data_IF_522568932006
#
_entry.id   IF_522568932006
#
_cell.length_a   1.000
_cell.length_b   1.000
_cell.length_c   1.000
_cell.angle_alpha   90.00
_cell.angle_beta   90.00
_cell.angle_gamma   90.00
#
_symmetry.space_group_name_H-M   'P 1'
#
loop_
_entity.id
_entity.type
_entity.pdbx_description
1 polymer ?
#
# COMPACT_ATOMS: atom_id res chain seq x y z
N UNK A 1 -9.97 15.89 -17.19
CA UNK A 1 -9.82 13.90 -17.15
C UNK A 1 -10.37 13.88 -15.75
N UNK A 2 -10.88 12.86 -15.56
CA UNK A 2 -11.85 12.42 -14.66
C UNK A 2 -10.71 11.08 -13.95
N UNK A 3 -10.59 11.33 -12.78
CA UNK A 3 -10.07 10.06 -12.00
C UNK A 3 -10.66 9.63 -11.01
N UNK A 4 -10.41 8.14 -10.75
CA UNK A 4 -11.50 7.49 -9.28
C UNK A 4 -10.04 7.08 -8.86
N UNK A 5 -10.37 6.89 -7.32
CA UNK A 5 -9.48 6.44 -6.38
C UNK A 5 -10.33 6.02 -5.58
N UNK A 6 -10.13 4.41 -5.67
CA UNK A 6 -10.18 2.89 -4.60
C UNK A 6 -9.68 3.32 -3.30
N UNK A 7 -10.36 4.10 -2.43
CA UNK A 7 -9.97 4.00 -1.13
C UNK A 7 -10.21 5.66 -0.21
N UNK A 8 -10.65 5.73 1.14
CA UNK A 8 -10.50 7.05 1.52
C UNK A 8 -9.67 6.67 2.93
N UNK A 9 -8.49 5.98 2.96
CA UNK A 9 -7.34 5.62 3.62
C UNK A 9 -6.43 6.65 3.40
N UNK A 10 -5.30 6.94 3.78
CA UNK A 10 -4.06 7.53 4.34
C UNK A 10 -3.56 8.06 2.83
N UNK A 11 -3.42 7.06 1.96
CA UNK A 11 -2.81 7.05 0.58
C UNK A 11 -3.76 7.72 -0.47
N UNK A 12 -5.16 6.89 -0.42
CA UNK A 12 -6.20 7.93 -1.10
C UNK A 12 -6.02 9.59 -1.04
N UNK A 13 -6.54 10.23 0.40
CA UNK A 13 -6.30 10.79 0.92
C UNK A 13 -5.56 11.74 0.79
N UNK A 14 -4.00 11.46 0.26
CA UNK A 14 -2.90 11.61 -0.17
C UNK A 14 -3.02 11.61 -1.62
N UNK A 15 -3.30 10.99 -2.19
CA UNK A 15 -3.19 11.03 -3.59
C UNK A 15 -4.11 11.78 -3.95
N UNK A 16 -5.54 12.01 -3.37
CA UNK A 16 -6.74 12.54 -3.97
C UNK A 16 -6.29 14.07 -3.74
N UNK A 17 -5.74 14.86 -2.53
CA UNK A 17 -5.92 16.25 -2.37
C UNK A 17 -4.45 16.69 -3.37
N UNK A 18 -3.52 16.11 -4.21
CA UNK A 18 -2.99 16.16 -5.26
C UNK A 18 -2.98 16.34 -6.46
N UNK A 19 -3.76 15.19 -6.81
CA UNK A 19 -4.23 15.08 -7.97
C UNK A 19 -5.40 16.09 -8.28
N UNK A 20 -6.35 16.45 -7.15
CA UNK A 20 -7.59 17.23 -6.91
C UNK A 20 -7.20 18.79 -7.82
N UNK A 21 -6.05 19.15 -8.11
CA UNK A 21 -5.22 20.15 -8.52
C UNK A 21 -5.06 19.97 -10.16
N UNK A 22 -5.37 18.80 -10.54
CA UNK A 22 -4.92 18.76 -12.39
C UNK A 22 -6.05 18.07 -12.98
N UNK A 23 -6.93 17.34 -12.14
CA UNK A 23 -7.73 16.11 -12.46
C UNK A 23 -8.91 16.76 -11.39
N UNK A 24 -10.29 16.07 -11.90
CA UNK A 24 -11.58 15.79 -11.49
C UNK A 24 -11.68 14.63 -10.48
N UNK A 25 -11.56 14.77 -9.60
CA UNK A 25 -11.38 13.31 -8.58
C UNK A 25 -12.72 12.90 -7.79
N UNK A 26 -12.82 11.73 -7.75
CA UNK A 26 -13.89 11.10 -7.07
C UNK A 26 -13.13 9.80 -6.10
N UNK A 27 -13.39 9.77 -4.96
CA UNK A 27 -12.92 8.31 -3.70
C UNK A 27 -14.30 7.70 -3.73
N UNK A 28 -13.88 6.53 -3.81
CA UNK A 28 -14.83 5.40 -3.63
C UNK A 28 -14.31 4.84 -2.33
N UNK A 29 -14.88 4.30 -1.60
CA UNK A 29 -14.91 3.55 0.04
C UNK A 29 -16.72 2.84 0.02
N UNK A 30 -15.97 1.69 1.21
CA UNK A 30 -16.60 0.96 1.92
C UNK A 30 -16.75 1.79 3.12
N UNK A 31 -15.63 2.45 4.18
CA UNK A 31 -15.81 3.04 5.16
C UNK A 31 -16.30 4.27 5.11
N UNK A 32 -17.84 3.69 5.58
CA UNK A 32 -18.80 4.97 5.63
C UNK A 32 -18.27 6.08 6.45
N UNK A 33 -17.96 6.25 7.81
CA UNK A 33 -17.55 7.58 8.94
C UNK A 33 -16.27 8.78 8.03
N UNK A 34 -15.09 7.70 6.78
CA UNK A 34 -14.26 8.64 6.02
C UNK A 34 -14.72 8.87 4.58
N UNK A 35 -15.57 8.36 4.12
CA UNK A 35 -16.66 9.37 3.13
C UNK A 35 -17.28 10.38 3.68
N UNK A 36 -18.02 10.07 4.52
CA UNK A 36 -18.79 10.73 5.31
C UNK A 36 -18.00 12.37 5.43
N UNK A 37 -17.25 12.21 5.97
CA UNK A 37 -16.15 13.26 6.72
C UNK A 37 -15.71 14.00 5.22
N UNK A 38 -15.14 13.11 4.16
CA UNK A 38 -14.69 13.68 2.85
C UNK A 38 -15.76 14.76 2.46
N UNK A 39 -17.43 14.06 2.25
CA UNK A 39 -17.97 15.02 1.75
C UNK A 39 -18.51 16.22 2.30
N UNK A 40 -18.37 15.99 3.97
CA UNK A 40 -18.86 17.55 4.55
C UNK A 40 -17.85 18.66 4.77
N UNK A 41 -16.60 17.84 5.05
CA UNK A 41 -15.46 19.14 5.29
C UNK A 41 -14.04 19.03 4.18
N UNK A 42 -14.26 17.91 3.58
CA UNK A 42 -13.12 17.45 2.31
C UNK A 42 -11.98 16.89 3.21
N UNK A 43 -10.95 16.89 2.01
CA UNK A 43 -9.49 16.22 2.89
C UNK A 43 -8.77 17.10 3.08
N UNK A 44 -8.90 17.15 4.83
CA UNK A 44 -7.35 18.08 5.21
C UNK A 44 -6.15 17.28 5.11
N UNK A 45 -5.16 17.75 4.69
CA UNK A 45 -3.62 17.19 4.28
C UNK A 45 -2.67 18.04 4.88
N UNK A 46 -1.85 17.68 5.52
CA UNK A 46 -0.90 17.89 6.45
C UNK A 46 0.56 18.16 5.83
N UNK A 47 1.57 18.60 5.50
CA UNK A 47 2.65 18.11 4.42
C UNK A 47 3.85 19.59 5.20
N UNK A 48 4.63 19.65 4.91
CA UNK A 48 6.42 20.57 5.19
C UNK A 48 5.99 21.57 4.84
N UNK A 49 4.61 22.18 4.24
CA UNK A 49 4.22 23.57 3.83
C UNK A 49 2.67 23.92 4.59
N UNK A 50 2.43 23.36 5.45
CA UNK A 50 1.61 23.21 6.04
C UNK A 50 0.38 22.34 6.06
N UNK A 51 -0.66 22.77 6.33
CA UNK A 51 -2.28 22.39 6.30
C UNK A 51 -3.50 22.74 5.61
N UNK A 52 -3.73 22.39 4.66
CA UNK A 52 -4.66 22.66 3.52
C UNK A 52 -5.77 21.74 3.34
N UNK A 53 -7.33 22.51 3.00
CA UNK A 53 -8.48 21.30 2.77
C UNK A 53 -8.50 21.64 1.32
N UNK A 54 -8.46 20.30 1.13
CA UNK A 54 -8.93 20.04 -0.61
C UNK A 54 -9.83 19.72 -0.80
N UNK A 55 -10.96 20.32 -1.30
CA UNK A 55 -12.74 19.44 -1.81
C UNK A 55 -12.33 18.59 -3.20
N UNK A 56 -13.21 17.34 -2.39
CA UNK A 56 -12.86 16.36 -3.81
C UNK A 56 -14.62 16.06 -3.64
N UNK A 57 -14.97 14.82 -4.75
CA UNK A 57 -16.42 13.89 -4.28
C UNK A 57 -15.55 12.87 -3.87
N UNK A 58 -16.59 12.45 -3.62
CA UNK A 58 -16.75 11.28 -2.83
C UNK A 58 -17.48 10.29 -2.11
N UNK A 59 -17.81 9.26 -2.90
CA UNK A 59 -19.17 8.01 -2.81
C UNK A 59 -18.80 6.86 -2.20
N UNK A 60 -20.03 6.70 -1.41
CA UNK A 60 -19.62 5.06 -0.95
C UNK A 60 -19.96 4.01 -2.02
N UNK A 61 -19.56 2.85 -1.71
CA UNK A 61 -19.24 1.69 -2.14
C UNK A 61 -20.83 1.11 -2.38
N UNK A 62 -21.45 1.03 -3.74
CA UNK A 62 -22.29 1.17 -4.09
C UNK A 62 -23.17 1.92 -4.79
N UNK A 63 -22.90 3.39 -4.65
CA UNK A 63 -23.59 4.19 -5.51
C UNK A 63 -23.12 4.29 -6.93
N UNK A 64 -24.21 4.74 -8.44
CA UNK A 64 -24.28 4.64 -9.55
C UNK A 64 -22.25 4.91 -9.46
N UNK A 65 -22.34 3.71 -10.83
CA UNK A 65 -20.94 4.32 -10.73
C UNK A 65 -21.29 5.28 -12.55
N UNK A 66 -19.92 6.10 -12.08
CA UNK A 66 -19.66 6.88 -13.80
C UNK A 66 -18.07 6.21 -14.17
N UNK A 67 -18.42 5.88 -15.50
CA UNK A 67 -17.10 5.65 -16.37
C UNK A 67 -15.77 6.60 -16.20
N UNK A 68 -14.70 6.88 -16.14
CA UNK A 68 -13.94 7.27 -15.66
C UNK A 68 -12.73 6.75 -16.44
N UNK A 69 -11.73 7.43 -17.10
CA UNK A 69 -10.12 7.05 -17.59
C UNK A 69 -9.27 6.39 -17.11
N UNK A 70 -9.33 6.52 -15.93
CA UNK A 70 -7.99 6.53 -15.10
C UNK A 70 -9.08 6.06 -13.21
N UNK A 71 -8.68 4.75 -13.08
CA UNK A 71 -8.52 4.53 -11.76
C UNK A 71 -7.44 4.23 -11.25
N UNK A 72 -7.23 4.31 -10.24
CA UNK A 72 -5.93 4.61 -8.86
C UNK A 72 -6.77 3.53 -7.59
N UNK A 73 -6.09 2.50 -7.59
CA UNK A 73 -6.56 1.50 -5.92
C UNK A 73 -5.40 1.54 -5.47
N UNK A 74 -6.12 2.11 -4.23
CA UNK A 74 -5.49 2.23 -2.89
C UNK A 74 -5.97 1.86 -1.91
N UNK A 75 -6.88 0.92 -1.92
CA UNK A 75 -7.60 0.32 -0.81
C UNK A 75 -6.52 -0.37 -0.04
N UNK A 76 -6.97 -1.21 1.21
CA UNK A 76 -6.09 -2.12 1.52
C UNK A 76 -6.26 -3.51 0.84
N UNK A 77 -5.67 -4.35 1.21
CA UNK A 77 -5.00 -5.49 0.28
C UNK A 77 -6.70 -6.78 0.54
N UNK A 78 -7.08 -6.44 1.50
CA UNK A 78 -8.25 -7.32 1.86
C UNK A 78 -9.82 -6.99 1.05
N UNK A 79 -9.68 -5.33 0.63
CA UNK A 79 -10.92 -4.62 0.16
C UNK A 79 -10.34 -5.13 -2.06
N UNK A 80 -9.34 -6.02 -2.37
CA UNK A 80 -9.51 -6.11 -3.55
C UNK A 80 -10.53 -6.82 -4.43
N UNK A 81 -10.71 -7.89 -4.13
CA UNK A 81 -11.96 -8.33 -3.78
C UNK A 81 -13.21 -7.43 -4.65
N UNK A 82 -13.83 -6.54 -3.30
CA UNK A 82 -14.31 -5.62 -3.85
C UNK A 82 -14.28 -4.44 -4.64
N UNK A 83 -12.89 -4.45 -5.05
CA UNK A 83 -13.08 -3.05 -6.04
C UNK A 83 -13.01 -4.11 -7.40
N UNK A 84 -12.85 -5.10 -7.76
CA UNK A 84 -12.62 -6.00 -8.59
C UNK A 84 -14.15 -6.08 -9.37
N UNK A 85 -14.87 -6.46 -8.61
CA UNK A 85 -16.50 -6.66 -8.59
C UNK A 85 -16.98 -5.90 -9.15
N UNK A 86 -16.56 -4.26 -8.94
CA UNK A 86 -16.84 -3.11 -9.00
C UNK A 86 -16.84 -2.13 -10.12
N UNK A 87 -15.23 -2.18 -10.21
CA UNK A 87 -13.95 -1.97 -11.07
C UNK A 87 -14.32 -1.56 -12.52
N UNK A 88 -15.13 -2.56 -13.13
CA UNK A 88 -15.37 -2.54 -14.94
C UNK A 88 -16.46 -1.46 -14.50
N UNK A 89 -17.79 -1.07 -13.74
CA UNK A 89 -19.11 0.24 -13.83
C UNK A 89 -17.96 1.86 -13.63
N UNK A 90 -16.40 1.64 -13.15
CA UNK A 90 -15.85 2.49 -13.11
C UNK A 90 -15.01 2.95 -14.73
N UNK A 91 -14.76 2.05 -14.83
CA UNK A 91 -14.00 2.18 -16.16
C UNK A 91 -14.58 2.50 -17.27
N UNK A 92 -14.35 3.21 -17.92
CA UNK A 92 -14.68 3.54 -19.72
C UNK A 92 -14.18 2.83 -20.56
N UNK A 93 -14.44 2.39 -21.79
CA UNK A 93 -14.09 1.65 -22.43
C UNK A 93 -12.57 1.35 -22.95
N UNK A 94 -12.21 2.56 -23.15
CA UNK A 94 -9.89 2.52 -23.09
C UNK A 94 -9.58 2.84 -21.26
N UNK A 95 -10.81 2.89 -20.21
CA UNK A 95 -9.77 3.36 -19.26
C UNK A 95 -9.12 2.09 -18.57
N UNK A 96 -8.51 2.19 -17.65
CA UNK A 96 -7.21 1.72 -16.91
C UNK A 96 -7.22 1.57 -15.50
N UNK A 97 -7.01 0.67 -14.67
CA UNK A 97 -6.76 0.78 -13.27
C UNK A 97 -4.48 0.75 -13.24
N UNK A 98 -4.42 1.33 -12.13
CA UNK A 98 -2.99 1.76 -11.54
C UNK A 98 -3.34 0.71 -10.20
N UNK A 99 -2.86 -0.06 -10.09
CA UNK A 99 -2.74 -0.76 -8.21
C UNK A 99 -1.57 -0.13 -7.62
N UNK A 100 -1.44 0.50 -6.69
CA UNK A 100 -0.48 1.03 -5.90
C UNK A 100 -0.50 0.46 -4.45
N UNK A 101 -0.94 -0.58 -4.35
CA UNK A 101 -1.54 -1.36 -2.97
C UNK A 101 -0.44 -2.08 -2.97
N UNK A 102 -0.11 -2.19 -1.66
CA UNK A 102 1.35 -2.87 -0.73
C UNK A 102 1.17 -4.29 -0.91
N UNK A 103 2.24 -4.81 -1.12
CA UNK A 103 2.09 -6.73 -1.26
C UNK A 103 1.72 -6.98 -2.38
N UNK A 104 1.67 -8.12 -2.62
CA UNK A 104 1.65 -8.96 -3.89
C UNK A 104 0.33 -9.82 -4.37
N UNK A 105 -0.43 -10.30 -5.16
CA UNK A 105 -1.66 -11.35 -5.33
C UNK A 105 -2.70 -10.20 -5.51
N UNK A 106 -2.56 -9.14 -5.91
CA UNK A 106 -3.62 -8.20 -6.03
C UNK A 106 -4.48 -7.81 -7.60
N UNK A 107 -2.94 -8.10 -8.03
CA UNK A 107 -3.53 -7.67 -9.94
C UNK A 107 -3.88 -9.02 -10.33
N UNK A 108 -4.23 -9.78 -9.94
CA UNK A 108 -4.83 -11.48 -10.36
C UNK A 108 -6.29 -11.10 -9.88
N UNK A 109 -6.99 -10.27 -9.42
CA UNK A 109 -8.23 -10.18 -8.57
C UNK A 109 -8.47 -8.87 -9.55
N UNK A 110 -7.89 -7.99 -9.84
CA UNK A 110 -8.61 -6.96 -10.77
C UNK A 110 -8.65 -6.99 -12.29
N UNK A 111 -7.89 -7.92 -12.81
CA UNK A 111 -8.11 -8.55 -14.14
C UNK A 111 -7.49 -7.77 -14.71
N UNK A 112 -7.42 -7.78 -15.99
CA UNK A 112 -6.59 -7.45 -17.43
C UNK A 112 -6.36 -6.35 -17.93
N UNK A 113 -7.83 -5.19 -17.21
CA UNK A 113 -7.36 -3.95 -17.53
C UNK A 113 -6.63 -3.02 -16.47
N UNK A 114 -6.25 -3.68 -15.44
CA UNK A 114 -5.40 -3.17 -13.89
C UNK A 114 -3.51 -3.34 -14.27
N UNK A 115 -3.33 -2.91 -14.36
CA UNK A 115 -1.54 -2.89 -13.97
C UNK A 115 -0.61 -2.15 -12.93
N UNK A 116 0.39 -2.87 -12.96
CA UNK A 116 1.20 -2.33 -11.75
C UNK A 116 1.75 -0.95 -11.37
N UNK A 117 1.65 -0.63 -10.52
CA UNK A 117 2.63 0.64 -10.04
C UNK A 117 3.01 -0.02 -8.84
N UNK A 118 4.41 0.93 -8.14
CA UNK A 118 4.81 0.85 -6.74
C UNK A 118 5.09 2.45 -6.22
N UNK A 119 4.98 3.08 -4.99
CA UNK A 119 5.29 3.82 -5.09
C UNK A 119 5.69 3.92 -2.87
N UNK A 120 6.73 5.14 -3.06
CA UNK A 120 7.48 4.85 -1.88
C UNK A 120 6.84 6.43 -1.09
N UNK A 121 5.71 7.01 -1.85
CA UNK A 121 4.72 8.08 -0.61
C UNK A 121 4.53 7.33 0.43
N UNK A 122 4.73 8.10 1.55
CA UNK A 122 4.23 7.78 3.11
C UNK A 122 3.08 8.90 3.20
N UNK A 123 1.79 7.97 3.87
CA UNK A 123 1.45 9.14 4.39
C UNK A 123 0.51 8.40 5.74
N UNK A 124 0.04 9.13 6.62
CA UNK A 124 -0.15 8.59 8.11
C UNK A 124 -2.06 9.41 8.30
N UNK A 125 -2.90 8.36 8.59
CA UNK A 125 -4.29 8.78 8.36
C UNK A 125 -4.31 8.75 10.01
N UNK A 126 -4.95 10.53 10.50
CA UNK A 126 -4.93 11.37 11.27
C UNK A 126 -6.51 11.39 12.17
N UNK A 127 -7.77 11.05 10.90
CA UNK A 127 -8.59 10.79 11.33
C UNK A 127 -9.40 11.01 9.69
N UNK A 128 -10.82 10.23 10.21
CA UNK A 128 -11.85 10.35 9.01
C UNK A 128 -10.91 11.80 7.73
N UNK A 129 -10.80 11.71 6.93
CA UNK A 129 -10.66 13.12 5.96
C UNK A 129 -9.40 13.67 6.49
N UNK A 130 -9.00 13.22 7.51
CA UNK A 130 -7.27 13.79 7.93
C UNK A 130 -6.24 13.18 7.39
N UNK A 131 -5.37 13.75 6.84
CA UNK A 131 -4.28 12.60 6.62
C UNK A 131 -2.54 13.42 6.45
N UNK A 132 -1.46 13.15 7.40
CA UNK A 132 -0.30 13.73 6.93
C UNK A 132 0.57 13.33 6.39
N UNK A 133 0.91 13.95 5.29
CA UNK A 133 2.30 13.30 4.38
C UNK A 133 3.49 12.81 5.53
N UNK A 134 4.17 11.22 5.68
CA UNK A 134 5.14 11.05 6.33
C UNK A 134 6.10 10.78 5.36
N UNK A 135 6.37 11.52 4.24
CA UNK A 135 7.73 11.42 3.16
C UNK A 135 7.36 11.26 1.84
N UNK A 136 8.02 12.00 1.23
CA UNK A 136 7.75 12.23 -0.64
C UNK A 136 8.86 10.88 -1.08
N UNK A 137 8.81 10.06 -2.04
CA UNK A 137 9.65 9.20 -2.91
C UNK A 137 8.97 8.95 -4.24
N UNK A 138 9.73 7.98 -5.15
CA UNK A 138 9.62 7.69 -6.71
C UNK A 138 7.67 6.90 -6.37
N UNK A 139 7.23 6.81 -7.47
CA UNK A 139 6.14 6.19 -8.36
C UNK A 139 6.47 5.46 -9.47
N UNK A 140 6.94 4.54 -9.46
CA UNK A 140 6.49 4.09 -10.75
C UNK A 140 5.27 3.19 -11.35
N UNK A 141 4.93 3.34 -12.10
CA UNK A 141 4.05 3.01 -13.07
C UNK A 141 4.14 2.27 -14.38
N UNK A 142 3.57 1.05 -14.51
CA UNK A 142 3.24 0.28 -15.80
C UNK A 142 1.91 1.34 -16.51
N UNK A 143 1.68 2.20 -16.85
CA UNK A 143 0.63 3.03 -18.16
C UNK A 143 1.42 3.96 -19.43
N UNK A 144 0.30 4.68 -19.90
CA UNK A 144 0.75 5.30 -20.74
C UNK A 144 1.21 7.13 -19.99
N UNK A 145 2.37 7.49 -21.33
CA UNK A 145 2.70 8.67 -20.66
C UNK A 145 1.72 10.04 -19.97
N UNK A 146 0.51 9.80 -20.44
CA UNK A 146 -0.60 10.51 -19.93
C UNK A 146 -0.91 10.49 -18.55
N UNK A 147 -0.67 9.14 -17.78
CA UNK A 147 -0.53 8.75 -16.51
C UNK A 147 0.18 9.28 -16.06
N UNK A 148 1.56 9.16 -16.48
CA UNK A 148 2.76 9.82 -15.46
C UNK A 148 2.67 11.56 -15.47
N UNK A 149 2.57 11.99 -16.56
CA UNK A 149 2.56 13.49 -16.48
C UNK A 149 1.31 13.77 -16.06
N UNK A 150 0.50 13.25 -15.61
CA UNK A 150 -0.78 13.46 -15.11
C UNK A 150 -0.37 13.67 -13.52
N UNK A 151 0.35 12.54 -12.83
CA UNK A 151 1.10 12.16 -11.84
C UNK A 151 2.14 13.50 -11.50
N UNK A 152 2.73 13.66 -12.31
CA UNK A 152 3.50 14.62 -12.30
C UNK A 152 3.25 16.11 -11.88
N UNK A 153 2.38 16.39 -12.66
CA UNK A 153 1.62 17.51 -12.41
C UNK A 153 0.72 17.66 -11.19
N UNK A 154 0.80 16.79 -10.24
CA UNK A 154 0.16 16.54 -9.39
C UNK A 154 1.08 16.53 -7.99
N UNK A 155 2.27 17.03 -8.62
CA UNK A 155 3.72 16.83 -7.48
C UNK A 155 3.98 15.50 -7.11
N UNK A 156 3.94 14.48 -8.42
CA UNK A 156 4.32 13.14 -7.24
C UNK A 156 6.02 13.09 -8.43
N UNK A 157 6.86 12.82 -7.90
CA UNK A 157 7.90 12.27 -8.43
C UNK A 157 7.57 10.91 -9.30
N UNK A 158 7.83 10.66 -10.64
CA UNK A 158 6.43 9.73 -11.17
C UNK A 158 7.16 9.22 -12.57
N UNK A 159 7.38 7.99 -12.65
CA UNK A 159 8.06 7.44 -13.66
C UNK A 159 7.45 6.12 -14.35
N UNK A 160 7.46 5.91 -15.76
CA UNK A 160 7.03 5.41 -16.38
C UNK A 160 7.91 3.81 -16.56
N UNK A 161 7.78 2.54 -16.07
CA UNK A 161 8.27 1.18 -16.07
C UNK A 161 7.51 0.57 -16.96
N UNK A 162 8.66 -0.71 -17.39
CA UNK A 162 8.25 -2.05 -18.00
C UNK A 162 7.30 -2.80 -16.77
N UNK A 163 6.64 -3.68 -16.66
CA UNK A 163 5.99 -4.74 -15.99
C UNK A 163 6.89 -5.35 -15.11
N UNK A 164 8.16 -5.99 -15.79
CA UNK A 164 9.06 -6.66 -14.95
C UNK A 164 9.95 -5.33 -14.43
N UNK A 165 10.14 -4.82 -14.50
CA UNK A 165 10.86 -3.44 -13.80
C UNK A 165 9.93 -3.30 -12.47
N UNK A 166 8.35 -3.11 -12.36
CA UNK A 166 7.46 -2.97 -11.79
C UNK A 166 7.34 -4.29 -10.59
N UNK A 167 7.38 -5.41 -11.06
CA UNK A 167 7.34 -6.30 -10.84
C UNK A 167 8.75 -6.66 -9.89
N UNK A 168 10.10 -6.17 -10.14
CA UNK A 168 11.18 -6.08 -9.36
C UNK A 168 10.76 -5.35 -8.22
N UNK A 169 10.18 -3.78 -8.56
CA UNK A 169 10.01 -2.77 -7.75
C UNK A 169 9.26 -3.57 -6.42
N UNK A 170 8.22 -3.91 -6.78
CA UNK A 170 6.99 -5.01 -5.80
C UNK A 170 7.75 -5.55 -5.00
N UNK A 171 8.43 -6.60 -5.18
CA UNK A 171 9.34 -7.94 -4.84
C UNK A 171 10.25 -7.02 -3.91
N UNK A 172 10.83 -5.97 -4.44
CA UNK A 172 11.87 -5.26 -3.55
C UNK A 172 11.36 -4.87 -1.92
N UNK A 173 9.60 -3.95 -2.56
CA UNK A 173 9.67 -3.33 -1.50
C UNK A 173 8.39 -4.45 -0.46
N UNK A 174 8.06 -5.69 -0.96
CA UNK A 174 7.68 -6.95 -0.37
C UNK A 174 8.43 -7.61 0.82
N UNK A 175 9.93 -7.39 0.10
CA UNK A 175 11.33 -7.80 1.12
C UNK A 175 11.27 -7.69 2.24
N UNK A 176 11.24 -5.53 2.20
CA UNK A 176 11.24 -4.91 3.28
C UNK A 176 10.59 -4.79 4.11
N UNK A 177 8.87 -5.14 3.62
CA UNK A 177 7.75 -4.88 4.39
C UNK A 177 7.67 -6.71 5.21
N UNK A 178 8.25 -7.75 4.87
CA UNK A 178 8.70 -8.61 5.37
C UNK A 178 8.89 -8.77 6.67
N UNK A 179 10.46 -8.00 6.53
CA UNK A 179 11.16 -8.27 8.11
C UNK A 179 10.48 -7.26 8.61
N UNK A 180 9.80 -5.78 8.46
CA UNK A 180 9.45 -4.48 9.01
C UNK A 180 8.75 -5.13 9.92
N UNK A 181 7.01 -4.92 8.93
CA UNK A 181 5.98 -4.28 9.24
C UNK A 181 4.99 -5.52 10.66
N UNK A 182 5.44 -7.06 10.29
CA UNK A 182 5.18 -7.89 10.95
C UNK A 182 5.88 -7.91 12.85
N UNK A 183 6.88 -7.75 12.35
CA UNK A 183 7.54 -7.54 13.51
C UNK A 183 7.42 -6.43 14.44
N UNK A 184 7.65 -4.97 14.19
CA UNK A 184 6.51 -3.34 14.60
C UNK A 184 5.55 -3.76 15.12
N UNK A 185 4.88 -4.31 14.80
CA UNK A 185 3.11 -4.70 14.78
C UNK A 185 3.22 -5.54 16.31
N UNK A 186 3.36 -6.66 16.20
CA UNK A 186 3.99 -7.53 17.00
C UNK A 186 4.25 -7.40 18.57
N UNK A 187 5.50 -6.69 18.09
CA UNK A 187 6.30 -5.56 19.64
C UNK A 187 5.92 -4.63 19.65
N UNK A 188 5.46 -3.86 18.80
CA UNK A 188 4.24 -2.54 19.61
C UNK A 188 5.25 -1.30 19.22
N UNK A 189 6.62 -1.56 18.40
CA UNK A 189 7.96 -0.75 18.54
C UNK A 189 8.14 0.32 17.22
N UNK A 190 8.84 1.76 16.83
CA UNK A 190 9.20 2.26 15.92
C UNK A 190 10.16 1.15 15.31
N UNK A 191 10.02 1.26 13.88
CA UNK A 191 11.21 0.11 12.91
C UNK A 191 12.68 0.71 13.60
N UNK A 192 13.18 1.77 13.75
CA UNK A 192 14.66 1.67 14.36
C UNK A 192 14.60 0.49 16.08
N UNK A 193 14.19 0.27 16.78
CA UNK A 193 13.55 -0.21 17.40
C UNK A 193 14.14 -2.39 17.67
N UNK A 194 13.93 -2.51 15.91
CA UNK A 194 14.38 -3.56 15.75
C UNK A 194 16.06 -3.66 15.29
N UNK A 195 16.43 -2.45 15.02
CA UNK A 195 17.90 -2.59 14.86
C UNK A 195 18.35 -2.84 16.05
N UNK A 196 18.11 -2.57 17.46
CA UNK A 196 18.54 -2.21 18.71
C UNK A 196 18.59 -3.74 19.56
N UNK A 197 17.25 -4.70 18.78
CA UNK A 197 17.30 -5.72 19.33
C UNK A 197 17.61 -6.53 19.06
N UNK A 198 18.88 -7.82 19.27
CA UNK A 198 19.35 -8.85 18.32
C UNK A 198 18.65 -9.82 17.74
N UNK A 199 17.55 -10.64 18.70
CA UNK A 199 16.37 -11.26 18.10
C UNK A 199 15.90 -11.03 17.02
N UNK A 200 15.27 -9.10 17.23
CA UNK A 200 14.48 -8.86 16.55
C UNK A 200 15.11 -8.49 14.96
N UNK A 201 16.44 -8.44 15.15
CA UNK A 201 17.20 -8.16 13.85
C UNK A 201 17.66 -9.28 13.21
N UNK A 202 18.02 -10.28 13.99
CA UNK A 202 18.00 -11.39 13.32
C UNK A 202 16.38 -11.82 12.55
N UNK A 203 15.59 -11.55 13.12
CA UNK A 203 14.11 -12.21 12.34
C UNK A 203 14.02 -10.93 11.59
N UNK A 204 14.72 -9.86 11.61
CA UNK A 204 14.14 -9.28 10.46
C UNK A 204 14.73 -9.26 8.88
N UNK A 205 15.96 -10.22 9.24
CA UNK A 205 16.98 -10.11 8.24
C UNK A 205 16.50 -11.73 7.65
N UNK A 206 16.24 -12.80 8.44
CA UNK A 206 15.74 -14.14 8.10
C UNK A 206 14.18 -13.75 7.36
N UNK A 207 13.39 -13.07 7.52
CA UNK A 207 12.31 -12.56 7.23
C UNK A 207 12.43 -12.32 5.14
N UNK A 208 13.25 -11.31 5.79
CA UNK A 208 13.62 -10.27 4.12
C UNK A 208 14.71 -11.48 3.04
N UNK A 209 15.37 -12.10 3.91
CA UNK A 209 16.11 -13.29 3.09
C UNK A 209 15.08 -14.16 2.48
N UNK A 210 14.07 -14.92 3.07
CA UNK A 210 13.39 -16.12 2.64
C UNK A 210 12.53 -15.32 1.55
N UNK A 211 11.75 -14.13 1.71
CA UNK A 211 11.82 -13.40 0.49
C UNK A 211 12.36 -13.23 -0.85
N UNK A 212 13.74 -12.65 -0.69
CA UNK A 212 14.84 -12.60 -1.70
C UNK A 212 15.06 -14.14 -1.88
N UNK A 213 15.11 -14.93 -1.15
CA UNK A 213 14.99 -16.23 -2.05
C UNK A 213 13.72 -16.37 -2.67
N UNK A 214 12.78 -16.81 -2.35
CA UNK A 214 11.74 -16.89 -3.15
C UNK A 214 11.17 -16.12 -4.65
N UNK A 215 11.45 -14.64 -4.45
CA UNK A 215 11.78 -13.63 -5.87
C UNK A 215 12.90 -14.63 -6.90
N UNK A 216 14.34 -14.37 -6.02
CA UNK A 216 15.47 -15.37 -7.11
C UNK A 216 14.56 -16.86 -7.70
N UNK A 217 13.95 -17.90 -6.61
CA UNK A 217 13.69 -19.12 -7.30
C UNK A 217 12.13 -18.74 -8.28
N UNK A 218 11.66 -18.08 -8.57
CA UNK A 218 10.85 -17.19 -9.72
C UNK A 218 11.71 -16.34 -10.64
N UNK A 219 13.03 -15.97 -10.59
CA UNK A 219 13.63 -15.13 -11.65
C UNK A 219 13.78 -13.66 -11.78
N UNK A 220 12.70 -13.24 -10.48
CA UNK A 220 12.96 -12.02 -10.30
C UNK A 220 14.00 -11.57 -9.63
N UNK A 221 14.39 -10.05 -9.90
CA UNK A 221 15.45 -9.60 -9.66
C UNK A 221 15.23 -8.45 -8.32
N UNK A 222 15.51 -8.81 -7.32
CA UNK A 222 15.36 -7.58 -6.51
C UNK A 222 16.23 -5.69 -6.83
N UNK A 223 15.29 -4.85 -6.78
CA UNK A 223 16.42 -3.60 -7.12
C UNK A 223 17.43 -2.96 -6.18
N UNK A 224 18.12 -3.89 -5.52
CA UNK A 224 19.19 -4.15 -4.86
C UNK A 224 19.62 -5.35 -4.93
N UNK A 225 21.35 -5.23 -4.37
CA UNK A 225 21.81 -6.34 -4.46
C UNK A 225 22.25 -6.92 -3.40
N UNK A 226 21.85 -6.33 -1.77
CA UNK A 226 21.88 -7.13 -0.86
C UNK A 226 20.54 -6.93 0.25
N UNK A 227 19.56 -7.28 -0.03
CA UNK A 227 18.33 -7.73 0.95
C UNK A 227 18.77 -7.06 2.52
N UNK A 228 19.66 -7.64 2.93
CA UNK A 228 20.07 -7.39 4.58
C UNK A 228 20.41 -6.27 5.31
N UNK A 229 21.41 -5.68 4.02
CA UNK A 229 21.48 -4.48 4.24
C UNK A 229 20.70 -3.37 3.80
N UNK A 230 19.79 -3.64 3.28
CA UNK A 230 18.25 -2.37 2.18
C UNK A 230 17.65 -2.55 3.26
N UNK A 231 17.45 -3.96 4.19
CA UNK A 231 16.48 -3.60 5.48
C UNK A 231 16.66 -3.20 6.31
N UNK A 232 17.86 -3.04 6.80
CA UNK A 232 18.79 -1.98 8.14
C UNK A 232 18.57 -0.55 7.09
N UNK A 233 19.10 -0.26 6.14
CA UNK A 233 19.22 1.05 6.00
C UNK A 233 17.69 1.39 5.88
N UNK A 234 16.75 0.93 5.55
CA UNK A 234 15.05 1.58 5.42
C UNK A 234 14.63 1.12 7.27
N UNK A 235 15.20 0.39 7.98
CA UNK A 235 14.60 0.53 9.02
C UNK A 235 15.44 1.97 10.12
N UNK A 236 17.10 1.94 9.57
CA UNK A 236 17.49 2.89 9.68
C UNK A 236 16.90 4.42 9.73
N UNK A 237 16.42 4.58 8.66
CA UNK A 237 16.32 5.76 7.87
C UNK A 237 14.55 6.33 8.06
N UNK A 238 14.03 4.61 8.70
CA UNK A 238 12.38 5.56 9.13
C UNK A 238 12.33 5.23 10.65
N UNK A 239 13.73 5.25 11.44
CA UNK A 239 13.47 4.78 12.93
C UNK A 239 12.56 5.24 14.20
N UNK A 240 12.23 6.20 13.52
CA UNK A 240 11.05 6.99 14.43
C UNK A 240 9.55 6.47 13.59
N UNK A 241 9.55 6.28 12.61
CA UNK A 241 7.90 5.67 11.81
C UNK A 241 7.86 4.45 12.79
N UNK A 242 6.28 4.36 12.59
CA UNK A 242 5.38 3.05 12.86
C UNK A 242 5.18 2.64 11.66
N UNK A 243 5.47 1.15 10.99
CA UNK A 243 5.24 0.70 10.00
C UNK A 243 3.90 0.71 10.17
N UNK A 244 3.19 0.65 8.51
CA UNK A 244 1.63 0.52 8.19
C UNK A 244 0.83 -0.41 8.95
N UNK A 245 1.37 -1.19 9.00
CA UNK A 245 1.06 -2.24 9.80
C UNK A 245 0.64 -2.35 11.72
N UNK A 246 1.77 -1.79 11.91
CA UNK A 246 1.41 -0.98 13.42
C UNK A 246 0.45 -0.21 13.64
N UNK A 247 0.64 0.65 12.97
CA UNK A 247 -0.59 1.57 12.71
C UNK A 247 -1.93 0.67 12.24
N UNK A 248 -2.25 0.24 11.93
CA UNK A 248 -3.42 -0.98 11.43
C UNK A 248 -3.79 -1.57 13.02
N UNK A 249 -2.42 -2.02 13.70
CA UNK A 249 -3.09 -2.62 14.70
C UNK A 249 -3.16 -1.99 15.74
N UNK A 250 -2.70 -0.74 15.80
CA UNK A 250 -2.92 0.00 16.70
C UNK A 250 -4.72 0.69 16.97
N UNK A 251 -5.33 0.88 15.33
CA UNK A 251 -6.58 1.67 15.15
C UNK A 251 -7.41 -0.02 15.15
N UNK A 252 -6.70 -1.12 15.62
CA UNK A 252 -8.00 -2.16 15.51
C UNK A 252 -8.60 -2.82 13.99
N UNK A 253 -7.46 -2.49 13.59
CA UNK A 253 -7.78 -2.43 11.80
C UNK A 253 -7.80 -3.16 11.41
N UNK A 254 -8.00 -4.44 10.00
CA UNK A 254 -7.56 -5.36 9.61
C UNK A 254 -6.17 -4.95 8.95
N UNK A 255 -5.21 -6.47 9.31
CA UNK A 255 -3.88 -6.03 8.33
C UNK A 255 -3.95 -6.38 7.03
N UNK A 256 -2.71 -6.21 6.64
CA UNK A 256 -2.46 -6.52 5.31
C UNK A 256 -1.44 -7.76 5.09
N UNK A 257 -1.09 -8.50 5.87
CA UNK A 257 -0.58 -9.66 6.66
C UNK A 257 -0.27 -10.54 5.57
N UNK A 258 -1.68 -10.94 5.12
CA UNK A 258 -1.83 -11.82 4.14
C UNK A 258 -1.32 -11.58 2.91
N UNK A 259 -1.50 -10.51 2.36
CA UNK A 259 -0.67 -9.57 1.22
C UNK A 259 0.72 -9.22 1.01
N UNK A 260 1.41 -9.44 2.47
CA UNK A 260 2.75 -9.65 2.37
C UNK A 260 3.12 -10.92 3.23
N UNK A 261 3.56 -11.11 4.38
CA UNK A 261 4.25 -12.39 5.09
C UNK A 261 3.60 -13.62 4.55
N UNK A 262 1.99 -13.32 3.93
CA UNK A 262 1.01 -14.52 3.55
C UNK A 262 1.70 -14.55 2.39
N UNK A 263 1.48 -13.81 1.43
CA UNK A 263 1.67 -14.02 0.29
C UNK A 263 3.27 -14.95 -0.10
N UNK A 264 4.36 -14.02 0.51
CA UNK A 264 5.85 -14.83 0.76
C UNK A 264 5.46 -16.36 0.92
N UNK A 265 4.92 -16.77 2.11
CA UNK A 265 4.36 -18.51 2.23
C UNK A 265 3.85 -19.03 0.92
N UNK A 266 2.84 -18.35 0.23
CA UNK A 266 2.18 -19.28 -0.95
C UNK A 266 3.06 -19.26 -1.65
N UNK A 267 3.56 -18.10 -2.16
CA UNK A 267 4.52 -18.29 -3.36
C UNK A 267 6.26 -18.86 -3.44
N UNK A 268 6.35 -18.96 -1.84
CA UNK A 268 7.62 -20.25 -1.30
C UNK A 268 7.43 -21.21 -1.65
N UNK A 269 5.80 -21.64 -1.27
CA UNK A 269 5.14 -23.16 -1.45
C UNK A 269 5.53 -23.74 -2.82
N UNK A 270 5.24 -22.40 -3.36
CA UNK A 270 4.88 -22.70 -4.72
C UNK A 270 6.12 -23.11 -5.50
N UNK A 271 7.09 -22.31 -5.45
CA UNK A 271 8.57 -22.47 -6.02
C UNK A 271 9.82 -23.40 -5.07
N UNK A 272 8.80 -24.10 -3.96
CA UNK A 272 9.65 -25.41 -3.55
C UNK A 272 11.07 -24.54 -2.34
N UNK A 273 10.91 -23.60 -2.07
CA UNK A 273 11.56 -22.83 -0.73
C UNK A 273 10.92 -22.29 0.81
N UNK A 274 11.23 -22.79 1.20
CA UNK A 274 10.98 -22.81 2.79
C UNK A 274 11.14 -21.71 3.26
N UNK A 275 9.83 -20.97 4.17
CA UNK A 275 9.73 -19.54 5.02
C UNK A 275 8.92 -19.59 6.21
N UNK A 276 9.72 -20.00 6.70
CA UNK A 276 9.54 -20.73 8.23
C UNK A 276 8.71 -19.24 9.30
N UNK A 277 10.13 -18.16 9.24
CA UNK A 277 10.12 -17.17 10.03
C UNK A 277 8.88 -16.26 9.01
N UNK A 278 8.71 -16.12 7.87
CA UNK A 278 7.45 -15.30 7.31
C UNK A 278 6.08 -16.21 7.82
N UNK A 279 6.22 -18.00 7.55
CA UNK A 279 4.74 -18.26 8.17
C UNK A 279 4.69 -17.64 9.59
N UNK A 280 5.78 -18.17 10.42
CA UNK A 280 5.28 -17.61 11.72
C UNK A 280 4.91 -16.27 12.38
N UNK A 281 5.42 -15.36 11.46
CA UNK A 281 4.87 -13.58 11.75
C UNK A 281 3.72 -13.56 11.16
N UNK A 282 3.41 -14.80 9.77
CA UNK A 282 1.96 -13.93 8.95
C UNK A 282 1.09 -14.58 10.09
N UNK A 283 1.04 -16.13 10.93
CA UNK A 283 0.17 -16.61 12.11
C UNK A 283 0.35 -15.81 13.29
N UNK A 284 1.26 -15.09 13.83
CA UNK A 284 1.08 -14.27 14.92
C UNK A 284 0.24 -12.85 14.59
N UNK A 285 0.93 -12.59 13.66
CA UNK A 285 -0.37 -10.98 13.25
C UNK A 285 -1.80 -11.79 12.99
N UNK A 286 -2.11 -12.23 12.52
CA UNK A 286 -3.66 -13.07 12.35
C UNK A 286 -4.20 -13.16 13.74
N UNK A 287 -3.59 -13.94 14.70
CA UNK A 287 -3.94 -14.22 15.95
C UNK A 287 -4.09 -12.80 16.39
N UNK A 288 -2.97 -12.01 16.63
CA UNK A 288 -3.07 -10.76 17.10
C UNK A 288 -4.50 -9.49 16.97
N UNK A 289 -4.36 -9.65 15.92
CA UNK A 289 -5.56 -8.93 15.08
C UNK A 289 -7.00 -9.55 15.36
N UNK A 290 -6.97 -11.29 15.49
CA UNK A 290 -8.35 -11.55 16.09
C UNK A 290 -8.72 -11.28 17.63
N UNK A 291 -7.66 -11.27 18.54
CA UNK A 291 -7.99 -11.09 20.01
C UNK A 291 -8.36 -9.66 19.87
N UNK A 292 -7.93 -8.39 19.41
CA UNK A 292 -8.61 -7.07 19.31
C UNK A 292 -9.84 -7.33 18.95
N UNK A 293 -10.39 -8.14 18.41
CA UNK A 293 -11.97 -7.72 17.43
C UNK A 293 -13.17 -8.63 18.86
N UNK A 294 -12.17 -9.08 19.94
CA UNK A 294 -13.30 -9.65 20.91
C UNK A 294 -13.30 -8.40 22.31
N UNK A 295 -12.31 -7.88 22.23
CA UNK A 295 -12.30 -6.56 23.13
C UNK A 295 -13.37 -5.29 22.74
N UNK A 296 -13.51 -5.27 21.90
CA UNK A 296 -14.41 -3.89 21.06
C UNK A 296 -15.82 -4.19 21.20
N UNK A 297 -16.10 -5.33 21.89
CA UNK A 297 -17.40 -5.91 21.82
C UNK A 297 -18.76 -5.45 23.40
#
# INVERSE_FOLDING_TARGET
MHVVLFGAGAMACLFASRLARVAQVTLVDTWKEGITAIQERGILCEDSRGSRTVQVHAEHAGSPARPQDLAIVLVKSWQTAWVADCLSGYLSPQGIAISLQNGIGNLELLGTRAFPGSTAEGATLLGPGHVRSGGSGPTHVVAPEWVVALLCGADFESYRCSVSHAENLLWGKLAISCGINALTALLRVPNGELLRRPNASDLMLRATAECAAVAQAKGIGLPFPDPAAQVREVAERTADNRSSMFQDILRGAPTECDAINGAVVREGGLAGIATPVNEVLWKLVRAAVQLGRKDSR
#
